data_IF_354095805466
#
_entry.id   IF_354095805466
#
_cell.length_a   1.000
_cell.length_b   1.000
_cell.length_c   1.000
_cell.angle_alpha   90.00
_cell.angle_beta   90.00
_cell.angle_gamma   90.00
#
_symmetry.space_group_name_H-M   'P 1'
#
loop_
_entity.id
_entity.type
_entity.pdbx_description
1 polymer ?
#
# COMPACT_ATOMS: atom_id res chain seq x y z
N UNK A 1 32.34 9.83 -48.68
CA UNK A 1 30.79 9.13 -48.20
C UNK A 1 30.81 8.91 -46.85
N UNK A 2 32.34 8.59 -46.14
CA UNK A 2 32.15 8.34 -44.81
C UNK A 2 31.76 8.56 -43.60
N UNK A 3 32.32 10.02 -43.70
CA UNK A 3 31.55 10.86 -42.50
C UNK A 3 30.00 11.08 -42.45
N UNK A 4 29.54 10.96 -44.10
CA UNK A 4 27.76 11.24 -44.04
C UNK A 4 27.10 9.50 -43.40
N UNK A 5 27.88 8.56 -43.67
CA UNK A 5 26.94 7.59 -42.66
C UNK A 5 27.68 7.41 -40.84
N UNK A 6 28.55 7.80 -40.69
CA UNK A 6 28.90 7.90 -39.18
C UNK A 6 27.82 9.30 -38.42
N UNK A 7 27.63 10.32 -39.32
CA UNK A 7 26.99 11.23 -39.01
C UNK A 7 24.86 10.83 -38.47
N UNK A 8 24.65 9.79 -39.82
CA UNK A 8 23.44 9.53 -39.66
C UNK A 8 22.99 8.69 -38.50
N UNK A 9 24.03 7.87 -38.09
CA UNK A 9 24.59 6.36 -37.11
C UNK A 9 23.99 7.48 -35.84
N UNK A 10 24.97 8.81 -35.58
CA UNK A 10 24.88 9.61 -34.66
C UNK A 10 23.74 10.27 -34.32
N UNK A 11 22.89 9.88 -35.54
CA UNK A 11 21.46 10.94 -35.31
C UNK A 11 20.41 10.17 -34.94
N UNK A 12 20.41 9.06 -35.75
CA UNK A 12 19.49 7.83 -35.03
C UNK A 12 19.61 7.41 -33.88
N UNK A 13 20.60 7.42 -33.51
CA UNK A 13 20.98 7.15 -31.82
C UNK A 13 20.45 7.43 -31.35
N UNK A 14 21.12 9.27 -31.12
CA UNK A 14 20.01 10.19 -30.36
C UNK A 14 18.48 10.21 -30.71
N UNK A 15 18.01 9.87 -31.85
CA UNK A 15 16.77 10.03 -31.83
C UNK A 15 15.91 8.57 -30.79
N UNK A 16 17.02 7.39 -31.49
CA UNK A 16 16.45 6.28 -30.48
C UNK A 16 16.15 6.30 -28.92
N UNK A 17 17.75 6.95 -28.27
CA UNK A 17 17.78 7.29 -27.06
C UNK A 17 16.71 8.65 -26.44
N UNK A 18 16.37 9.26 -27.65
CA UNK A 18 15.23 10.05 -27.02
C UNK A 18 13.44 9.74 -26.78
N UNK A 19 13.78 8.94 -27.64
CA UNK A 19 12.72 8.09 -28.24
C UNK A 19 11.91 7.17 -26.43
N UNK A 20 13.45 6.56 -26.23
CA UNK A 20 13.66 5.64 -25.05
C UNK A 20 12.84 6.63 -23.46
N UNK A 21 13.15 8.07 -24.25
CA UNK A 21 13.26 9.19 -22.45
C UNK A 21 11.49 9.27 -22.46
N UNK A 22 10.64 8.80 -23.47
CA UNK A 22 9.06 8.71 -23.42
C UNK A 22 8.59 7.84 -22.80
N UNK A 23 9.44 6.96 -22.33
CA UNK A 23 8.48 5.70 -21.85
C UNK A 23 8.66 6.34 -20.33
N UNK A 24 7.92 7.26 -19.95
CA UNK A 24 7.15 7.01 -18.33
C UNK A 24 7.01 5.98 -17.75
N UNK A 25 7.66 5.69 -16.55
CA UNK A 25 7.70 4.59 -15.70
C UNK A 25 5.85 5.15 -15.01
N UNK A 26 5.38 4.79 -15.81
CA UNK A 26 3.58 5.14 -14.98
C UNK A 26 3.93 4.38 -13.67
N UNK A 27 4.16 4.96 -12.54
CA UNK A 27 4.09 4.01 -11.06
C UNK A 27 2.46 4.41 -11.06
N UNK A 28 1.66 2.86 -10.52
CA UNK A 28 0.39 3.05 -10.02
C UNK A 28 0.42 3.44 -8.83
N UNK A 29 -0.79 4.40 -8.54
CA UNK A 29 -0.60 5.08 -7.47
C UNK A 29 -1.68 3.87 -6.50
N UNK A 30 -0.91 3.30 -5.79
CA UNK A 30 -0.53 2.44 -4.55
C UNK A 30 -2.20 2.83 -3.95
N UNK A 31 -3.35 2.03 -3.45
CA UNK A 31 -4.66 2.81 -2.74
C UNK A 31 -4.68 1.51 -1.69
N UNK A 32 -5.07 1.44 -0.49
CA UNK A 32 -5.20 0.03 0.02
C UNK A 32 -6.82 0.17 0.68
N UNK A 33 -7.38 -1.15 1.15
CA UNK A 33 -8.37 -0.89 1.72
C UNK A 33 -8.50 -1.43 3.17
N UNK A 34 -9.44 -1.43 4.40
CA UNK A 34 -9.24 -2.07 5.06
C UNK A 34 -10.48 -1.79 5.84
N UNK A 35 -11.09 -2.65 6.56
CA UNK A 35 -12.79 -2.71 7.08
C UNK A 35 -12.30 -2.28 8.56
N UNK A 36 -13.27 -2.26 9.17
CA UNK A 36 -13.11 -2.11 10.69
C UNK A 36 -14.65 -2.48 11.86
N UNK A 37 -14.46 -3.68 12.45
CA UNK A 37 -15.44 -4.27 13.15
C UNK A 37 -15.34 -4.45 14.73
N UNK A 38 -16.22 -4.32 15.47
CA UNK A 38 -15.77 -4.70 17.17
C UNK A 38 -15.80 -6.37 17.19
N UNK A 39 -14.83 -6.29 18.26
CA UNK A 39 -14.65 -7.65 18.33
C UNK A 39 -15.24 -8.69 18.62
N UNK A 40 -16.63 -8.49 19.09
CA UNK A 40 -18.34 -9.31 19.26
C UNK A 40 -19.05 -8.08 18.82
N UNK A 41 -20.38 -8.51 19.44
CA UNK A 41 -21.66 -8.18 19.76
C UNK A 41 -22.66 -8.97 20.01
N UNK A 42 -23.46 -8.37 21.02
CA UNK A 42 -24.33 -9.42 22.07
C UNK A 42 -25.78 -9.78 20.69
N UNK A 43 -26.23 -10.91 20.68
CA UNK A 43 -27.30 -10.96 19.67
C UNK A 43 -28.47 -9.95 19.78
N UNK A 44 -28.87 -9.26 18.93
CA UNK A 44 -29.93 -8.29 19.15
C UNK A 44 -29.23 -6.72 19.52
N UNK A 45 -27.54 -7.06 19.49
CA UNK A 45 -27.09 -5.84 19.53
C UNK A 45 -27.08 -4.83 17.91
N UNK A 46 -26.55 -3.62 18.30
CA UNK A 46 -26.59 -2.89 16.77
C UNK A 46 -24.86 -2.23 16.86
N UNK A 47 -24.40 -2.42 15.50
CA UNK A 47 -22.56 -2.30 15.86
C UNK A 47 -22.29 -1.79 14.30
N UNK A 48 -21.42 -0.82 14.53
CA UNK A 48 -20.54 0.05 13.49
C UNK A 48 -19.78 -0.92 12.66
N UNK A 49 -19.75 -0.97 11.13
CA UNK A 49 -18.86 -1.85 10.12
C UNK A 49 -18.18 -0.49 9.16
N UNK A 50 -16.53 -0.47 9.93
CA UNK A 50 -16.13 1.40 9.24
C UNK A 50 -15.06 0.59 8.33
N UNK A 51 -15.50 1.15 6.70
CA UNK A 51 -14.66 1.00 5.43
C UNK A 51 -13.69 1.94 5.71
N UNK A 52 -12.50 2.19 5.54
CA UNK A 52 -11.36 3.03 5.37
C UNK A 52 -10.52 2.57 4.26
N UNK A 53 -10.30 3.70 3.53
CA UNK A 53 -9.22 3.53 2.18
C UNK A 53 -8.13 4.69 2.15
N UNK A 54 -7.25 4.37 2.09
CA UNK A 54 -5.62 5.03 2.19
C UNK A 54 -5.11 4.98 0.59
N UNK A 55 -4.70 6.45 0.02
CA UNK A 55 -3.68 6.24 -1.00
C UNK A 55 -2.74 7.41 -1.14
N UNK A 56 -1.50 7.08 -2.34
CA UNK A 56 -0.59 8.00 -2.59
C UNK A 56 -1.40 9.44 -3.33
N UNK A 57 -1.93 9.07 -3.66
CA UNK A 57 -2.84 10.03 -4.50
C UNK A 57 -4.20 10.45 -4.24
N UNK A 58 -5.04 11.97 -4.30
CA UNK A 58 -6.45 12.00 -3.49
C UNK A 58 -7.24 10.96 -4.78
N UNK A 59 -8.17 10.72 -3.53
CA UNK A 59 -9.40 9.63 -3.46
C UNK A 59 -10.56 10.81 -3.96
N UNK A 60 -11.56 10.21 -5.36
CA UNK A 60 -12.67 10.62 -5.61
C UNK A 60 -13.56 10.25 -5.99
N UNK A 61 -13.35 8.58 -5.66
CA UNK A 61 -14.58 7.92 -6.14
C UNK A 61 -13.70 6.32 -5.56
N UNK A 62 -15.33 5.79 -4.87
CA UNK A 62 -14.66 4.39 -4.35
C UNK A 62 -16.01 3.87 -4.70
N UNK A 63 -16.13 2.85 -5.62
CA UNK A 63 -16.98 1.43 -5.85
C UNK A 63 -16.97 0.00 -5.08
N UNK A 64 -17.48 -0.22 -4.18
CA UNK A 64 -17.25 -1.81 -4.16
C UNK A 64 -18.30 -2.59 -3.50
N UNK A 65 -18.25 -3.77 -3.64
CA UNK A 65 -19.43 -4.84 -2.92
C UNK A 65 -18.96 -5.08 -1.23
N UNK A 66 -20.02 -5.25 -0.03
CA UNK A 66 -19.25 -5.85 0.78
C UNK A 66 -19.93 -7.02 1.18
N UNK A 67 -19.33 -8.18 1.35
CA UNK A 67 -19.98 -9.43 1.42
C UNK A 67 -19.93 -9.91 3.23
N UNK A 68 -21.43 -10.37 2.80
CA UNK A 68 -21.48 -10.50 4.79
C UNK A 68 -22.08 -12.37 5.14
N UNK A 69 -22.48 -12.70 6.37
CA UNK A 69 -23.56 -13.51 6.15
C UNK A 69 -24.83 -12.92 6.72
N UNK A 70 -26.23 -13.11 5.99
CA UNK A 70 -27.28 -12.68 6.52
C UNK A 70 -28.11 -13.51 7.36
N UNK A 71 -27.57 -14.48 7.67
CA UNK A 71 -28.14 -15.18 8.82
C UNK A 71 -27.86 -15.00 10.27
N UNK A 72 -26.50 -14.64 10.16
CA UNK A 72 -25.73 -14.08 11.49
C UNK A 72 -26.22 -12.41 12.15
N UNK A 73 -26.01 -11.74 10.19
CA UNK A 73 -25.95 -10.39 10.77
C UNK A 73 -27.18 -9.38 10.13
N UNK A 74 -27.81 -8.22 10.01
CA UNK A 74 -28.34 -7.85 9.25
C UNK A 74 -27.64 -6.31 9.38
N UNK A 75 -27.92 -5.79 7.50
CA UNK A 75 -27.55 -4.25 7.41
C UNK A 75 -28.98 -3.19 7.72
N UNK A 76 -28.46 -2.11 8.65
CA UNK A 76 -29.45 -1.37 8.90
C UNK A 76 -29.47 0.15 8.33
N UNK A 77 -28.15 0.21 8.04
CA UNK A 77 -28.15 1.76 7.66
C UNK A 77 -26.55 2.15 7.04
N UNK A 78 -26.15 3.90 6.79
CA UNK A 78 -25.16 3.53 6.01
C UNK A 78 -25.02 4.66 4.46
N UNK A 79 -24.07 5.08 4.02
CA UNK A 79 -24.04 5.12 2.52
C UNK A 79 -23.72 4.52 1.94
N UNK A 80 -24.91 3.14 1.61
CA UNK A 80 -24.35 2.00 1.30
C UNK A 80 -26.41 1.56 0.58
N UNK A 81 -26.38 0.82 -0.03
CA UNK A 81 -27.55 -0.06 -0.82
C UNK A 81 -27.17 -1.72 -0.99
N UNK A 82 -27.80 -2.59 -0.33
CA UNK A 82 -28.10 -4.24 -0.87
C UNK A 82 -28.62 -4.60 0.24
N UNK A 83 -28.91 -6.01 0.02
CA UNK A 83 -29.53 -6.98 0.74
C UNK A 83 -29.37 -8.22 0.67
N UNK A 84 -29.47 -8.89 1.50
CA UNK A 84 -29.01 -10.83 0.97
C UNK A 84 -27.31 -11.00 0.99
N UNK A 85 -27.30 -10.41 2.20
CA UNK A 85 -25.30 -10.73 2.35
C UNK A 85 -24.59 -9.98 1.33
N UNK A 86 -25.36 -9.44 0.17
CA UNK A 86 -24.31 -8.18 -0.29
C UNK A 86 -24.65 -6.70 -0.19
N UNK A 87 -23.88 -5.56 -0.15
CA UNK A 87 -24.41 -4.13 0.18
C UNK A 87 -23.18 -3.77 -0.85
N UNK A 88 -24.03 -3.09 -1.78
CA UNK A 88 -23.14 -2.39 -2.83
C UNK A 88 -22.93 -0.64 -2.00
N UNK A 89 -21.20 -0.04 -1.83
CA UNK A 89 -20.92 0.70 -1.59
C UNK A 89 -20.37 1.64 -2.66
N UNK A 90 -20.94 3.09 -2.65
CA UNK A 90 -20.48 4.04 -3.27
C UNK A 90 -20.71 5.51 -2.62
N UNK A 91 -19.21 5.52 -2.71
CA UNK A 91 -18.70 7.05 -2.08
C UNK A 91 -18.31 8.22 -2.71
N UNK A 92 -17.90 9.36 -2.69
CA UNK A 92 -17.38 10.36 -3.67
C UNK A 92 -16.75 10.92 -2.88
N UNK A 93 -15.85 11.36 -3.02
CA UNK A 93 -14.74 12.40 -1.78
C UNK A 93 -15.64 13.79 -2.01
N UNK A 94 -15.85 14.12 -1.19
CA UNK A 94 -16.22 15.66 -1.40
C UNK A 94 -15.09 16.98 -1.50
N UNK A 95 -13.71 16.65 -1.34
CA UNK A 95 -12.47 17.22 -0.78
C UNK A 95 -11.35 16.45 -2.07
N UNK A 96 -10.70 16.84 -2.43
CA UNK A 96 -9.28 16.48 -2.14
C UNK A 96 -8.77 15.74 -1.27
N UNK A 97 -8.76 14.60 -0.82
CA UNK A 97 -7.82 13.83 0.77
C UNK A 97 -7.75 11.94 -0.03
N UNK A 98 -6.63 12.24 0.69
CA UNK A 98 -5.41 11.36 0.94
C UNK A 98 -6.34 9.77 1.26
N UNK A 99 -6.96 10.36 1.90
CA UNK A 99 -7.84 8.66 2.63
C UNK A 99 -9.84 9.57 2.93
N UNK A 100 -10.28 7.85 2.77
CA UNK A 100 -11.78 7.98 2.82
C UNK A 100 -12.29 7.27 3.80
N UNK A 101 -13.25 7.21 4.53
CA UNK A 101 -14.19 6.09 5.21
C UNK A 101 -15.82 6.17 4.86
N UNK A 102 -16.50 4.92 5.23
CA UNK A 102 -17.62 5.13 4.80
C UNK A 102 -17.81 4.21 6.14
N UNK A 103 -19.19 4.40 6.90
CA UNK A 103 -19.10 4.12 8.31
C UNK A 103 -20.91 3.22 7.82
N UNK A 104 -21.07 2.02 8.35
CA UNK A 104 -22.62 1.51 8.16
C UNK A 104 -22.71 0.43 9.09
N UNK A 105 -23.93 0.78 9.69
CA UNK A 105 -24.76 0.18 10.60
C UNK A 105 -25.37 -1.68 10.34
N UNK A 106 -24.62 -2.29 11.42
CA UNK A 106 -25.92 -3.90 11.19
C UNK A 106 -26.64 -4.23 12.52
N UNK A 107 -27.16 -4.71 12.62
CA UNK A 107 -27.70 -5.91 14.04
C UNK A 107 -27.45 -6.97 14.21
N UNK A 108 -27.00 -7.32 15.30
CA UNK A 108 -26.82 -9.15 15.36
C UNK A 108 -28.05 -9.47 15.37
N UNK A 109 -28.30 -11.17 14.43
CA UNK A 109 -29.39 -11.90 14.40
C UNK A 109 -29.61 -12.83 14.65
N UNK A 110 -28.21 -13.58 14.72
CA UNK A 110 -28.15 -15.15 15.56
C UNK A 110 -26.47 -15.24 15.91
N UNK A 111 -26.60 -16.21 17.04
CA UNK A 111 -24.75 -16.35 17.24
C UNK A 111 -23.97 -16.70 16.20
N UNK A 112 -23.22 -16.72 16.12
CA UNK A 112 -22.06 -17.24 15.22
C UNK A 112 -20.92 -16.59 14.44
N UNK A 113 -20.22 -17.37 13.91
CA UNK A 113 -18.91 -16.03 13.23
C UNK A 113 -19.37 -15.37 12.01
N UNK A 114 -18.80 -14.13 12.08
CA UNK A 114 -19.58 -13.62 11.09
C UNK A 114 -18.28 -12.97 10.19
N UNK A 115 -18.32 -13.09 8.86
CA UNK A 115 -16.99 -12.40 8.55
C UNK A 115 -17.44 -11.12 6.99
N UNK A 116 -16.96 -10.83 6.82
CA UNK A 116 -17.01 -9.50 5.93
C UNK A 116 -15.77 -9.38 5.06
N UNK A 117 -16.50 -9.69 4.23
CA UNK A 117 -15.26 -9.23 2.45
C UNK A 117 -15.71 -8.01 1.96
N UNK A 118 -14.91 -7.38 0.80
CA UNK A 118 -14.56 -6.53 -0.32
C UNK A 118 -14.43 -7.11 -1.45
N UNK A 119 -15.13 -7.31 -1.90
CA UNK A 119 -15.38 -7.77 -3.43
C UNK A 119 -15.75 -6.42 -4.55
N UNK A 120 -14.99 -6.98 -5.81
CA UNK A 120 -15.00 -5.93 -6.85
C UNK A 120 -14.67 -4.14 -6.58
N UNK A 121 -14.03 -4.36 -5.63
CA UNK A 121 -13.52 -2.68 -4.95
C UNK A 121 -13.11 -2.23 -6.56
N UNK A 122 -13.23 -0.68 -6.23
CA UNK A 122 -12.27 0.02 -7.24
C UNK A 122 -12.17 1.37 -6.50
N UNK A 123 -11.06 1.47 -6.78
CA UNK A 123 -10.54 3.33 -6.06
C UNK A 123 -10.42 4.19 -7.38
N UNK A 124 -10.69 5.57 -7.56
CA UNK A 124 -10.33 6.03 -8.32
C UNK A 124 -10.39 7.89 -8.26
N UNK A 125 -9.29 8.15 -8.67
CA UNK A 125 -9.37 9.46 -8.51
C UNK A 125 -10.25 10.35 -8.95
N UNK A 126 -9.67 11.85 -8.30
CA UNK A 126 -11.02 12.96 -8.94
C UNK A 126 -11.05 13.00 -10.24
N UNK A 127 -10.32 13.03 -11.34
CA UNK A 127 -10.21 12.91 -12.55
C UNK A 127 -10.86 11.60 -12.92
N UNK A 128 -11.78 10.67 -12.45
CA UNK A 128 -11.73 9.02 -12.81
C UNK A 128 -10.92 7.91 -13.10
N UNK A 129 -9.61 8.33 -12.90
CA UNK A 129 -8.45 7.32 -13.14
C UNK A 129 -8.75 6.37 -12.23
N UNK A 130 -8.66 4.93 -12.77
CA UNK A 130 -8.73 4.01 -11.26
C UNK A 130 -7.55 4.35 -10.75
N UNK A 131 -6.70 4.17 -9.15
CA UNK A 131 -6.05 3.76 -9.01
C UNK A 131 -5.62 2.85 -8.30
N UNK A 132 -6.33 2.01 -7.67
CA UNK A 132 -6.16 0.23 -7.46
C UNK A 132 -7.70 -0.49 -7.73
N UNK A 133 -7.09 -1.73 -7.23
CA UNK A 133 -8.39 -2.87 -6.78
C UNK A 133 -8.57 -3.77 -5.45
N UNK A 134 -8.38 -2.96 -4.23
CA UNK A 134 -7.77 -3.52 -2.85
C UNK A 134 -9.06 -4.34 -2.69
N UNK A 135 -8.50 -5.23 -1.76
CA UNK A 135 -9.19 -5.83 -1.26
C UNK A 135 -9.03 -6.25 0.29
N UNK A 136 -10.02 -6.08 1.15
CA UNK A 136 -9.90 -6.40 2.57
C UNK A 136 -10.85 -7.27 3.31
N UNK A 137 -10.37 -7.86 4.55
CA UNK A 137 -11.55 -8.83 4.98
C UNK A 137 -11.16 -9.10 6.69
N UNK A 138 -12.74 -8.74 7.44
CA UNK A 138 -12.58 -8.62 8.70
C UNK A 138 -13.83 -10.07 9.42
N UNK A 139 -13.27 -10.17 10.53
CA UNK A 139 -14.27 -11.12 11.03
C UNK A 139 -14.36 -10.44 12.83
N UNK A 140 -15.91 -10.90 13.09
CA UNK A 140 -16.14 -10.81 15.07
C UNK A 140 -17.21 -12.04 14.98
N UNK A 141 -17.31 -12.32 16.44
CA UNK A 141 -18.33 -13.30 16.66
C UNK A 141 -19.29 -12.44 16.98
N UNK A 142 -20.91 -13.21 16.68
CA UNK A 142 -22.16 -12.56 17.51
C UNK A 142 -21.77 -13.58 18.34
N UNK A 143 -22.30 -13.34 20.06
CA UNK A 143 -22.49 -14.44 20.59
C UNK A 143 -24.28 -14.32 21.40
N UNK A 144 -24.17 -15.20 21.49
CA UNK A 144 -25.89 -15.10 22.52
C UNK A 144 -26.23 -14.24 23.46
N UNK A 145 -27.40 -13.46 23.41
CA UNK A 145 -28.24 -12.40 24.14
C UNK A 145 -27.56 -13.05 25.78
N UNK A 146 -26.87 -12.24 26.74
CA UNK A 146 -26.54 -12.55 27.81
C UNK A 146 -27.41 -12.27 28.81
N UNK A 147 -28.67 -12.04 28.57
CA UNK A 147 -30.05 -11.93 29.32
C UNK A 147 -30.95 -13.01 29.40
N UNK A 148 -30.56 -14.09 29.98
CA UNK A 148 -31.57 -15.28 31.43
C UNK A 148 -30.50 -16.11 31.62
N UNK A 149 -29.51 -16.47 32.95
CA UNK A 149 -30.03 -17.08 34.14
C UNK A 149 -28.86 -16.65 35.03
N UNK A 150 -29.39 -15.37 35.81
CA UNK A 150 -29.77 -15.43 37.28
C UNK A 150 -29.72 -16.37 38.71
N UNK A 151 -29.68 -17.78 38.14
CA UNK A 151 -29.84 -18.65 39.27
C UNK A 151 -28.60 -19.30 40.26
N UNK A 152 -28.50 -18.44 40.82
CA UNK A 152 -28.22 -18.61 42.33
C UNK A 152 -27.23 -19.99 42.99
N UNK A 153 -25.88 -19.57 42.67
CA UNK A 153 -24.66 -20.55 42.91
C UNK A 153 -24.30 -19.97 44.07
N UNK A 154 -25.15 -20.50 45.36
CA UNK A 154 -24.72 -20.23 46.85
C UNK A 154 -23.69 -21.00 47.62
N UNK A 155 -22.52 -20.89 47.13
CA UNK A 155 -21.37 -21.58 47.69
C UNK A 155 -19.65 -20.52 48.23
N UNK A 156 -19.17 -20.73 48.97
CA UNK A 156 -17.82 -19.90 49.52
C UNK A 156 -16.45 -19.97 48.61
N UNK A 157 -15.98 -18.79 48.08
CA UNK A 157 -14.84 -18.75 47.86
C UNK A 157 -13.88 -19.43 48.52
N UNK A 158 -13.03 -20.02 47.41
CA UNK A 158 -11.69 -20.72 46.77
C UNK A 158 -11.04 -20.06 45.85
N UNK A 159 -9.62 -19.57 45.76
CA UNK A 159 -8.47 -18.76 46.99
C UNK A 159 -7.74 -17.85 46.29
N UNK A 160 -6.92 -17.02 46.87
CA UNK A 160 -6.51 -16.23 46.16
C UNK A 160 -5.27 -16.56 45.57
N UNK A 161 -4.59 -17.45 44.64
CA UNK A 161 -3.56 -18.24 44.08
C UNK A 161 -3.05 -16.92 42.83
N UNK A 162 -1.61 -17.07 42.79
CA UNK A 162 -0.94 -16.25 41.78
C UNK A 162 -1.02 -16.58 40.18
N UNK A 163 -2.36 -16.06 39.92
CA UNK A 163 -2.30 -16.72 38.55
C UNK A 163 -0.40 -15.77 37.81
N UNK A 164 0.04 -16.36 36.21
CA UNK A 164 1.09 -16.02 35.80
C UNK A 164 0.19 -16.34 34.48
N UNK A 165 0.24 -14.87 34.13
CA UNK A 165 0.05 -14.54 32.87
C UNK A 165 0.06 -15.27 31.13
N UNK A 166 0.75 -16.48 31.80
CA UNK A 166 1.93 -17.15 30.81
C UNK A 166 1.91 -18.52 31.22
N UNK A 167 1.96 -19.73 30.36
CA UNK A 167 2.03 -21.46 30.31
C UNK A 167 3.18 -21.41 30.70
N UNK A 168 3.54 -22.99 31.51
CA UNK A 168 4.59 -23.72 31.62
C UNK A 168 6.06 -23.43 30.77
N UNK A 169 5.44 -23.00 29.32
CA UNK A 169 6.47 -22.50 28.13
C UNK A 169 7.06 -21.01 27.85
N UNK A 170 5.86 -20.28 28.81
CA UNK A 170 6.48 -18.61 28.56
C UNK A 170 5.48 -17.87 27.77
N UNK A 171 4.53 -18.44 27.47
CA UNK A 171 3.47 -18.36 25.92
C UNK A 171 2.35 -17.81 26.76
N UNK A 172 2.23 -16.53 26.23
CA UNK A 172 1.14 -15.40 27.01
C UNK A 172 -0.47 -16.29 27.42
N UNK A 173 -1.55 -16.57 28.03
CA UNK A 173 -2.92 -17.07 27.68
C UNK A 173 -3.96 -16.14 27.10
N UNK A 174 -3.35 -14.69 26.47
CA UNK A 174 -4.21 -13.50 26.36
C UNK A 174 -3.64 -13.24 24.93
N UNK A 175 -4.09 -12.59 24.25
CA UNK A 175 -3.53 -11.79 23.00
C UNK A 175 -2.47 -12.49 22.16
N UNK A 176 -2.56 -13.85 22.06
CA UNK A 176 -1.79 -14.82 20.97
C UNK A 176 -2.25 -15.57 20.12
N UNK A 177 -2.01 -16.01 19.33
CA UNK A 177 -2.49 -17.26 18.51
C UNK A 177 -2.47 -18.66 18.62
N UNK A 178 -3.01 -19.30 18.13
CA UNK A 178 -2.27 -21.10 18.58
C UNK A 178 -1.69 -21.56 16.83
N UNK A 179 -2.72 -20.80 15.77
CA UNK A 179 -2.55 -21.32 14.48
C UNK A 179 -2.14 -20.31 13.42
N UNK A 180 -1.27 -20.34 12.68
CA UNK A 180 -1.72 -19.42 11.44
C UNK A 180 -1.86 -20.56 10.19
N UNK A 181 -2.85 -20.35 9.39
CA UNK A 181 -2.87 -21.05 8.53
C UNK A 181 -3.08 -20.70 7.23
N UNK A 182 -2.53 -21.05 5.82
CA UNK A 182 -1.98 -19.99 4.28
C UNK A 182 -2.93 -20.37 3.15
N UNK A 183 -3.16 -19.97 2.33
CA UNK A 183 -3.79 -21.00 1.24
C UNK A 183 -2.71 -21.46 0.04
N UNK A 184 -1.90 -21.02 0.13
CA UNK A 184 -1.06 -21.28 -0.55
C UNK A 184 0.63 -21.16 0.10
N UNK A 185 1.67 -21.39 -0.43
CA UNK A 185 3.44 -22.25 0.05
C UNK A 185 3.08 -22.03 1.47
N UNK A 186 4.17 -22.17 2.51
CA UNK A 186 4.43 -22.65 3.82
C UNK A 186 5.07 -21.24 4.28
N UNK A 187 5.04 -21.45 5.98
CA UNK A 187 5.26 -20.14 6.27
C UNK A 187 6.51 -20.50 6.93
N UNK A 188 7.70 -19.74 6.94
CA UNK A 188 9.00 -19.26 6.86
C UNK A 188 9.05 -18.32 8.40
N UNK A 189 9.59 -18.32 9.41
CA UNK A 189 9.59 -20.19 9.85
C UNK A 189 8.41 -20.62 10.57
N UNK A 190 8.53 -21.96 10.52
CA UNK A 190 7.07 -22.49 10.84
C UNK A 190 6.57 -21.71 12.21
N UNK A 191 4.61 -21.98 12.43
CA UNK A 191 4.44 -21.13 13.02
C UNK A 191 4.81 -21.29 14.93
N UNK A 192 4.76 -20.52 15.44
CA UNK A 192 4.89 -19.95 17.08
C UNK A 192 4.34 -18.45 17.35
N UNK A 193 3.61 -18.78 18.60
CA UNK A 193 2.66 -17.99 19.51
C UNK A 193 3.63 -16.67 19.38
N UNK A 194 5.02 -16.91 19.71
CA UNK A 194 5.89 -15.61 20.24
C UNK A 194 6.98 -15.35 19.02
N UNK A 195 6.60 -15.97 17.52
CA UNK A 195 7.25 -14.86 16.48
C UNK A 195 6.52 -14.38 15.61
N UNK A 196 6.46 -12.77 15.13
CA UNK A 196 5.30 -11.72 14.64
C UNK A 196 5.87 -11.44 13.64
N UNK A 197 7.41 -12.52 12.45
CA UNK A 197 7.55 -11.75 11.39
C UNK A 197 7.46 -13.01 10.29
N UNK A 198 6.81 -13.16 9.42
CA UNK A 198 6.88 -14.55 8.84
C UNK A 198 7.22 -14.25 7.32
N UNK A 199 7.44 -15.28 6.04
CA UNK A 199 7.72 -14.87 4.73
C UNK A 199 6.71 -16.21 4.45
N UNK A 200 6.15 -15.82 3.53
CA UNK A 200 5.29 -16.82 2.87
C UNK A 200 6.08 -16.68 1.07
N UNK A 201 6.39 -17.75 0.54
CA UNK A 201 6.91 -18.24 -0.99
C UNK A 201 5.79 -19.01 -1.60
N UNK A 202 5.13 -18.11 -2.68
CA UNK A 202 4.03 -18.60 -3.29
C UNK A 202 4.46 -18.93 -4.88
N UNK A 203 4.46 -19.49 -5.76
CA UNK A 203 3.98 -19.97 -7.46
C UNK A 203 3.45 -18.26 -8.08
N UNK A 204 4.10 -17.87 -9.37
CA UNK A 204 3.68 -16.85 -10.07
C UNK A 204 2.38 -16.87 -10.33
N UNK A 205 1.56 -18.02 -10.65
CA UNK A 205 -0.01 -18.09 -11.05
C UNK A 205 -0.95 -17.72 -10.34
N UNK A 206 -0.32 -17.48 -8.62
CA UNK A 206 -1.56 -17.52 -7.32
C UNK A 206 -1.27 -15.62 -7.26
N UNK A 207 -2.77 -15.64 -7.84
CA UNK A 207 -3.09 -14.01 -7.96
C UNK A 207 -4.13 -13.58 -6.59
N UNK A 208 -4.62 -14.51 -5.75
CA UNK A 208 -4.94 -13.97 -4.75
C UNK A 208 -4.91 -15.25 -3.21
N UNK A 209 -4.06 -14.63 -2.05
CA UNK A 209 -3.58 -15.24 -1.28
C UNK A 209 -4.53 -15.04 0.00
N UNK A 210 -4.93 -16.19 0.89
CA UNK A 210 -5.72 -16.18 2.25
C UNK A 210 -4.96 -16.84 3.24
N UNK A 211 -5.32 -15.72 4.36
CA UNK A 211 -5.01 -16.36 5.83
C UNK A 211 -5.85 -16.29 6.48
N UNK A 212 -5.69 -17.43 7.52
CA UNK A 212 -6.93 -17.61 8.74
C UNK A 212 -5.57 -18.40 9.63
N UNK A 213 -6.55 -17.97 11.20
CA UNK A 213 -5.62 -18.19 12.15
C UNK A 213 -6.83 -18.28 13.54
N UNK A 214 -6.25 -19.18 14.31
CA UNK A 214 -7.10 -19.88 15.67
C UNK A 214 -6.15 -18.40 16.74
N UNK A 215 -7.30 -18.18 17.47
CA UNK A 215 -6.85 -17.39 18.92
C UNK A 215 -6.67 -17.72 19.83
N UNK A 216 -6.21 -17.96 21.24
CA UNK A 216 -5.62 -18.64 22.33
C UNK A 216 -7.07 -18.48 23.00
N UNK A 217 -7.09 -17.24 23.39
CA UNK A 217 -8.37 -17.58 24.71
C UNK A 217 -9.21 -16.89 23.86
N UNK A 218 -11.10 -17.71 24.20
CA UNK A 218 -11.62 -17.13 23.64
C UNK A 218 -12.54 -15.89 24.15
N UNK A 219 -11.72 -14.60 24.95
CA UNK A 219 -12.16 -13.48 24.88
C UNK A 219 -10.88 -12.73 24.20
N UNK A 220 -10.19 -13.10 23.28
CA UNK A 220 -9.62 -12.85 22.23
C UNK A 220 -9.99 -12.67 21.26
N UNK A 221 -9.66 -11.48 20.24
CA UNK A 221 -10.33 -10.85 19.10
C UNK A 221 -9.52 -11.05 18.08
N UNK A 222 -9.54 -11.50 16.92
CA UNK A 222 -8.79 -11.78 15.52
C UNK A 222 -8.88 -10.50 14.57
N UNK A 223 -8.32 -9.83 13.96
CA UNK A 223 -8.31 -8.35 13.30
C UNK A 223 -6.95 -8.87 12.08
N UNK A 224 -8.09 -8.82 10.77
CA UNK A 224 -7.14 -8.81 9.56
C UNK A 224 -6.78 -7.96 8.14
N UNK A 225 -5.47 -7.50 8.13
CA UNK A 225 -5.46 -6.64 6.95
C UNK A 225 -4.46 -6.47 6.33
N UNK A 226 -4.58 -6.09 4.61
CA UNK A 226 -3.85 -6.06 4.06
C UNK A 226 -4.05 -6.85 3.04
N UNK A 227 -3.92 -6.32 1.55
CA UNK A 227 -4.93 -7.13 0.29
C UNK A 227 -4.68 -8.56 -0.09
N UNK A 228 -5.80 -9.79 -0.24
CA UNK A 228 -5.70 -10.68 -0.40
C UNK A 228 -5.16 -10.54 -1.98
N UNK A 229 -5.42 -9.70 -3.23
CA UNK A 229 -4.77 -9.68 -4.07
C UNK A 229 -3.51 -9.69 -4.08
N UNK A 230 -2.59 -10.72 -4.39
CA UNK A 230 -1.04 -10.10 -4.89
C UNK A 230 -0.57 -9.20 -5.79
N UNK A 231 0.32 -8.56 -5.63
CA UNK A 231 1.39 -7.86 -6.32
C UNK A 231 2.42 -8.30 -6.62
N UNK A 232 3.23 -7.52 -7.88
CA UNK A 232 4.58 -7.71 -8.64
C UNK A 232 5.63 -7.73 -7.25
N UNK A 233 5.28 -6.78 -7.13
CA UNK A 233 6.20 -5.97 -5.54
C UNK A 233 6.64 -6.85 -4.80
N UNK A 234 5.17 -7.87 -4.27
CA UNK A 234 5.16 -8.69 -3.07
C UNK A 234 4.27 -7.74 -1.97
N UNK A 235 3.74 -8.54 -1.41
CA UNK A 235 2.05 -8.34 -0.53
C UNK A 235 1.99 -8.51 0.88
N UNK A 236 2.11 -7.60 1.57
CA UNK A 236 1.47 -7.66 3.33
C UNK A 236 0.48 -8.05 3.51
N UNK A 237 0.61 -9.00 4.65
CA UNK A 237 -0.78 -9.28 5.22
C UNK A 237 -0.60 -9.39 6.62
N UNK A 238 -1.28 -8.74 7.43
CA UNK A 238 -0.98 -8.22 9.09
C UNK A 238 -2.51 -9.52 9.77
N UNK A 239 -2.19 -10.04 11.02
CA UNK A 239 -3.52 -10.43 11.86
C UNK A 239 -2.88 -9.93 13.04
N UNK A 240 -3.70 -9.12 13.68
CA UNK A 240 -3.98 -8.79 14.61
C UNK A 240 -4.71 -9.65 15.94
N UNK A 241 -4.15 -9.80 17.26
CA UNK A 241 -4.95 -10.36 18.22
C UNK A 241 -4.74 -9.96 19.39
N UNK A 242 -5.94 -9.23 20.03
CA UNK A 242 -6.29 -8.51 21.16
C UNK A 242 -7.38 -8.75 21.95
N UNK A 243 -7.16 -8.03 23.18
CA UNK A 243 -8.58 -8.16 23.74
C UNK A 243 -8.85 -6.47 24.76
N UNK A 244 -9.37 -6.80 25.56
CA UNK A 244 -10.26 -5.82 26.43
C UNK A 244 -9.48 -5.20 27.80
N UNK A 245 -8.47 -6.41 27.74
CA UNK A 245 -7.86 -6.07 29.04
C UNK A 245 -5.95 -5.05 28.31
N UNK A 246 -5.96 -5.18 27.31
CA UNK A 246 -5.19 -4.52 26.55
C UNK A 246 -4.06 -5.28 26.37
N UNK A 247 -4.31 -6.57 26.20
CA UNK A 247 -2.63 -7.56 25.51
C UNK A 247 -2.82 -6.92 23.98
N UNK A 248 -1.99 -6.93 22.80
CA UNK A 248 -2.04 -6.86 21.92
C UNK A 248 -0.74 -7.42 21.05
N UNK A 249 -0.95 -8.56 20.49
CA UNK A 249 0.09 -8.65 19.42
C UNK A 249 -0.46 -8.99 18.25
N UNK A 250 0.50 -8.19 16.86
CA UNK A 250 0.57 -7.81 15.55
C UNK A 250 1.27 -9.25 14.69
N UNK A 251 0.98 -9.88 14.18
CA UNK A 251 1.67 -11.28 13.24
C UNK A 251 1.37 -10.53 11.95
N UNK A 252 2.87 -10.56 11.60
CA UNK A 252 2.99 -10.11 9.77
C UNK A 252 3.60 -10.73 9.53
N UNK A 253 3.13 -11.13 8.04
CA UNK A 253 3.29 -12.45 6.47
C UNK A 253 3.13 -11.21 5.44
N UNK A 254 4.79 -11.50 5.16
CA UNK A 254 5.18 -10.93 3.70
C UNK A 254 5.14 -11.98 2.59
N UNK A 255 4.42 -12.15 1.75
CA UNK A 255 4.10 -12.71 0.70
C UNK A 255 5.59 -12.15 -0.58
N UNK A 256 5.62 -13.58 -0.89
CA UNK A 256 7.13 -13.12 -1.85
C UNK A 256 6.51 -14.40 -3.29
N UNK A 257 5.88 -13.54 -4.49
CA UNK A 257 5.60 -14.17 -5.45
C UNK A 257 6.45 -14.44 -5.93
N UNK A 258 7.00 -15.76 -6.86
CA UNK A 258 7.76 -16.52 -7.81
C UNK A 258 7.84 -15.20 -8.75
N UNK A 259 9.13 -14.87 -9.40
CA UNK A 259 8.89 -13.83 -10.86
C UNK A 259 7.87 -14.59 -11.70
N UNK A 260 7.90 -13.76 -12.83
CA UNK A 260 7.19 -14.39 -13.86
C UNK A 260 8.30 -15.62 -14.75
N UNK A 261 7.74 -16.61 -15.09
CA UNK A 261 8.75 -17.53 -16.20
C UNK A 261 8.90 -16.87 -17.43
N UNK A 262 10.40 -16.52 -17.10
CA UNK A 262 10.91 -15.97 -18.81
C UNK A 262 10.21 -16.52 -19.52
N UNK A 263 9.38 -16.42 -20.72
CA UNK A 263 9.38 -16.95 -21.75
C UNK A 263 10.57 -17.61 -22.65
N UNK A 264 11.31 -18.39 -21.95
CA UNK A 264 12.28 -18.43 -22.95
C UNK A 264 12.40 -19.02 -24.40
N UNK A 265 11.93 -18.15 -25.30
CA UNK A 265 11.75 -18.85 -26.84
C UNK A 265 13.01 -19.06 -27.27
N UNK A 266 12.95 -20.94 -26.78
CA UNK A 266 14.12 -21.62 -26.73
C UNK A 266 13.54 -22.38 -27.69
N UNK A 267 13.82 -22.39 -29.77
CA UNK A 267 13.36 -23.55 -30.93
C UNK A 267 13.62 -24.58 -30.60
N UNK A 268 12.30 -25.72 -29.89
CA UNK A 268 12.58 -27.18 -29.89
C UNK A 268 13.70 -27.93 -31.03
N UNK A 269 14.58 -27.80 -30.90
CA UNK A 269 15.26 -29.05 -31.32
C UNK A 269 15.72 -29.72 -30.63
N UNK A 270 16.30 -31.07 -30.79
CA UNK A 270 15.87 -32.27 -30.01
C UNK A 270 17.12 -33.07 -29.48
N UNK A 271 17.05 -34.30 -28.43
CA UNK A 271 17.60 -35.26 -28.11
C UNK A 271 18.85 -34.63 -26.79
N UNK A 272 18.80 -35.13 -25.57
CA UNK A 272 18.99 -36.09 -24.68
C UNK A 272 20.40 -36.42 -24.78
N UNK A 273 21.14 -35.96 -23.33
CA UNK A 273 21.37 -37.04 -22.18
C UNK A 273 21.70 -36.94 -20.63
N UNK A 274 21.53 -37.51 -20.05
CA UNK A 274 22.07 -38.14 -18.94
C UNK A 274 22.91 -37.11 -18.27
N UNK A 275 22.36 -37.27 -16.83
CA UNK A 275 22.86 -37.10 -15.42
C UNK A 275 24.16 -35.97 -14.34
N UNK A 276 23.29 -35.47 -13.50
CA UNK A 276 23.63 -35.89 -12.00
C UNK A 276 25.18 -35.47 -11.38
N UNK A 277 24.77 -34.07 -10.65
CA UNK A 277 25.72 -33.76 -9.22
C UNK A 277 26.39 -32.90 -9.00
N UNK A 278 26.38 -31.71 -8.08
CA UNK A 278 27.37 -31.36 -7.16
C UNK A 278 28.11 -30.73 -7.00
N UNK A 279 28.00 -29.76 -5.42
CA UNK A 279 28.83 -29.41 -4.74
C UNK A 279 29.51 -27.75 -5.25
N UNK A 280 28.73 -26.54 -4.38
CA UNK A 280 29.53 -25.91 -2.94
C UNK A 280 30.37 -24.57 -3.59
N UNK A 281 30.29 -23.57 -2.68
CA UNK A 281 30.83 -22.59 -2.25
C UNK A 281 31.67 -22.34 -3.25
N UNK A 282 32.32 -20.42 -2.84
CA UNK A 282 32.07 -19.93 -1.69
C UNK A 282 32.79 -18.48 -1.33
N UNK A 283 32.59 -17.60 -0.41
CA UNK A 283 32.88 -16.22 -0.47
C UNK A 283 32.89 -15.24 -1.10
N UNK A 284 32.80 -13.63 -1.06
CA UNK A 284 32.87 -12.84 0.73
C UNK A 284 32.76 -11.54 0.08
N UNK A 285 32.10 -10.81 1.11
CA UNK A 285 32.85 -9.18 2.17
C UNK A 285 32.26 -8.18 1.01
N UNK A 286 31.79 -7.19 1.44
CA UNK A 286 31.83 -6.38 2.67
C UNK A 286 33.42 -5.71 2.49
N UNK A 287 33.30 -3.96 2.66
CA UNK A 287 32.16 -3.12 2.76
C UNK A 287 32.42 -1.66 2.17
N UNK A 288 32.37 -0.16 2.50
CA UNK A 288 31.82 0.59 3.62
C UNK A 288 30.99 1.63 3.13
N UNK A 289 30.46 2.54 4.09
CA UNK A 289 30.90 4.15 4.34
C UNK A 289 31.57 5.13 3.41
N UNK A 290 31.36 6.08 3.33
CA UNK A 290 30.76 7.08 4.56
C UNK A 290 30.44 8.82 4.31
N UNK A 291 29.27 9.16 5.50
CA UNK A 291 29.42 10.43 5.80
C UNK A 291 30.56 11.40 5.65
N UNK A 292 30.36 12.54 6.21
CA UNK A 292 29.28 13.19 6.89
C UNK A 292 29.09 15.11 6.41
N UNK A 293 27.80 15.58 7.09
CA UNK A 293 27.46 17.24 7.34
C UNK A 293 27.54 18.15 6.57
N UNK A 294 27.37 19.30 6.87
CA UNK A 294 26.84 19.70 8.16
C UNK A 294 26.16 21.23 8.14
N UNK A 295 24.98 21.28 8.86
CA UNK A 295 23.76 22.17 9.40
C UNK A 295 24.42 23.54 9.05
N UNK A 296 22.91 24.75 9.53
CA UNK A 296 22.82 25.65 10.22
C UNK A 296 22.88 27.22 8.76
N UNK A 297 22.30 28.16 8.86
CA UNK A 297 21.00 29.00 9.59
C UNK A 297 20.93 30.54 8.43
N UNK A 298 19.78 31.55 9.20
CA UNK A 298 18.88 31.74 9.88
C UNK A 298 17.66 31.96 9.57
N UNK A 299 16.96 33.11 10.50
CA UNK A 299 15.33 33.80 10.28
C UNK A 299 15.37 34.88 10.17
N UNK A 300 14.77 36.46 9.74
CA UNK A 300 14.08 37.51 10.68
C UNK A 300 13.45 38.33 9.56
N UNK A 301 12.11 38.46 9.99
CA UNK A 301 11.40 39.74 10.49
C UNK A 301 11.07 40.86 9.04
N UNK A 302 10.03 40.92 8.52
CA UNK A 302 9.20 42.29 8.78
C UNK A 302 7.55 42.46 8.31
N UNK A 303 6.94 43.27 9.59
CA UNK A 303 5.45 43.14 9.58
C UNK A 303 5.11 44.68 8.84
N UNK A 304 3.40 45.29 9.56
CA UNK A 304 2.63 44.41 8.69
C UNK A 304 1.17 45.54 8.21
N UNK A 305 0.40 45.32 7.01
CA UNK A 305 -1.08 45.97 7.70
C UNK A 305 -2.39 45.23 6.94
N UNK A 306 -3.52 45.21 7.95
CA UNK A 306 -4.59 45.11 8.17
C UNK A 306 -5.39 44.66 9.05
N UNK A 307 -6.37 45.37 9.64
CA UNK A 307 -6.86 45.31 10.79
C UNK A 307 -8.56 45.26 11.17
N UNK A 308 -8.76 44.38 11.91
CA UNK A 308 -9.78 43.82 12.65
C UNK A 308 -10.77 42.89 12.06
N UNK A 309 -10.76 42.03 12.47
CA UNK A 309 -11.73 41.55 13.59
C UNK A 309 -12.39 39.97 13.71
N UNK A 310 -11.87 38.21 14.57
CA UNK A 310 -11.82 38.61 15.95
C UNK A 310 -11.28 37.15 16.59
N UNK A 311 -10.91 37.03 17.65
CA UNK A 311 -10.41 36.15 18.91
C UNK A 311 -11.31 35.06 18.52
N UNK A 312 -11.28 33.52 18.57
CA UNK A 312 -9.83 32.79 19.39
C UNK A 312 -9.79 31.41 19.25
N UNK A 313 -8.83 30.50 19.05
CA UNK A 313 -8.63 29.49 19.68
C UNK A 313 -9.20 27.94 18.70
N UNK A 314 -8.46 27.00 18.64
CA UNK A 314 -7.16 26.45 18.71
C UNK A 314 -6.94 25.24 17.30
N UNK A 315 -6.23 24.84 17.46
CA UNK A 315 -4.64 24.87 17.43
C UNK A 315 -3.42 23.92 16.68
N UNK A 316 -3.34 23.97 15.72
CA UNK A 316 -2.84 22.69 14.44
C UNK A 316 -1.93 24.35 13.77
N UNK A 317 -0.18 23.23 13.36
CA UNK A 317 0.25 24.23 12.25
C UNK A 317 0.15 23.69 10.83
N UNK A 318 0.40 24.56 9.64
CA UNK A 318 0.28 24.01 8.79
C UNK A 318 2.11 24.03 8.34
N UNK A 319 2.11 23.17 7.09
CA UNK A 319 3.83 22.76 6.57
C UNK A 319 4.12 24.02 5.74
N UNK A 320 5.27 24.03 5.89
CA UNK A 320 5.89 25.25 5.21
C UNK A 320 5.85 25.24 3.52
N UNK A 321 5.66 23.31 3.21
CA UNK A 321 6.64 23.36 1.58
C UNK A 321 5.44 24.13 0.73
N UNK A 322 3.70 24.07 0.90
CA UNK A 322 3.09 24.79 0.50
C UNK A 322 3.24 26.38 -0.28
N UNK A 323 4.08 26.96 0.93
CA UNK A 323 4.31 28.54 0.18
C UNK A 323 5.86 28.81 -0.49
N UNK A 324 6.58 27.36 -0.27
CA UNK A 324 7.54 27.25 -1.32
C UNK A 324 7.51 26.90 -2.60
N UNK A 325 6.51 25.99 -2.75
CA UNK A 325 5.66 25.90 -4.17
C UNK A 325 5.01 26.83 -4.95
N UNK A 326 4.75 27.66 -4.18
CA UNK A 326 3.48 28.55 -4.62
C UNK A 326 4.49 29.89 -4.87
N UNK A 327 5.82 30.15 -4.45
CA UNK A 327 6.83 31.20 -4.68
C UNK A 327 7.66 30.27 -5.53
N UNK A 328 8.27 29.14 -5.45
CA UNK A 328 9.16 29.00 -6.77
C UNK A 328 8.53 28.03 -8.06
N UNK A 329 7.54 28.28 -8.42
CA UNK A 329 6.74 27.70 -9.13
C UNK A 329 6.94 28.71 -10.44
N UNK A 330 6.26 29.74 -10.21
CA UNK A 330 6.72 30.77 -11.78
C UNK A 330 8.60 31.44 -11.86
N UNK A 331 9.36 30.97 -10.64
CA UNK A 331 10.37 31.46 -10.82
C UNK A 331 11.17 30.21 -11.69
N UNK A 332 10.77 28.67 -11.62
CA UNK A 332 10.76 27.91 -12.64
C UNK A 332 10.74 27.74 -13.65
N UNK A 333 9.31 28.46 -14.22
CA UNK A 333 9.11 28.84 -15.72
C UNK A 333 9.61 29.56 -15.89
N UNK A 334 10.61 30.88 -15.55
CA UNK A 334 11.14 32.06 -16.24
C UNK A 334 12.81 31.15 -16.90
N UNK A 335 13.08 30.40 -15.53
CA UNK A 335 14.22 29.91 -15.60
C UNK A 335 14.39 29.06 -16.87
N UNK A 336 13.72 28.24 -16.91
CA UNK A 336 13.11 27.07 -18.16
C UNK A 336 13.29 27.76 -19.64
N UNK A 337 12.03 29.27 -19.73
CA UNK A 337 12.37 30.21 -20.53
C UNK A 337 13.39 30.90 -20.95
N UNK A 338 14.51 31.20 -19.75
CA UNK A 338 15.48 31.63 -20.14
C UNK A 338 16.77 30.44 -20.99
N UNK A 339 17.10 29.55 -20.40
CA UNK A 339 17.22 27.87 -20.74
C UNK A 339 17.24 27.96 -22.24
N UNK A 340 16.11 27.77 -22.10
CA UNK A 340 15.46 27.51 -24.04
C UNK A 340 15.58 28.66 -24.84
N UNK A 341 15.42 29.78 -24.75
CA UNK A 341 16.33 31.17 -25.18
C UNK A 341 17.30 31.10 -25.05
N UNK A 342 18.20 30.53 -24.63
CA UNK A 342 20.20 30.52 -24.41
C UNK A 342 20.16 29.31 -25.59
N UNK A 343 19.55 28.02 -25.38
CA UNK A 343 19.65 26.93 -26.49
C UNK A 343 19.09 27.43 -28.18
N UNK A 344 18.01 27.99 -28.33
CA UNK A 344 17.74 28.82 -29.61
C UNK A 344 19.15 29.62 -30.53
N UNK A 345 19.53 30.86 -29.31
CA UNK A 345 20.79 31.71 -29.77
C UNK A 345 21.68 30.55 -30.27
N UNK A 346 22.21 29.90 -29.14
CA UNK A 346 23.42 28.78 -29.78
C UNK A 346 23.24 28.06 -31.03
N UNK A 347 22.19 27.56 -30.95
CA UNK A 347 21.42 26.61 -32.37
C UNK A 347 21.79 27.73 -33.43
N UNK A 348 21.35 28.78 -33.21
CA UNK A 348 21.10 30.01 -34.50
C UNK A 348 22.54 30.16 -34.83
N UNK A 349 23.37 30.24 -33.85
CA UNK A 349 25.31 30.99 -34.23
C UNK A 349 25.65 29.51 -34.81
N UNK A 350 25.28 28.65 -33.90
CA UNK A 350 26.04 27.16 -34.78
C UNK A 350 25.66 27.16 -36.42
N UNK A 351 24.70 27.56 -36.64
CA UNK A 351 24.39 27.78 -38.19
C UNK A 351 25.08 28.87 -38.92
N UNK A 352 25.09 29.74 -38.13
CA UNK A 352 25.45 31.06 -38.91
C UNK A 352 26.85 30.83 -38.91
N UNK A 353 27.77 30.30 -37.90
CA UNK A 353 29.00 29.69 -38.24
C UNK A 353 29.24 28.33 -39.06
N UNK A 354 28.56 27.20 -39.08
CA UNK A 354 28.75 26.51 -40.57
C UNK A 354 28.75 27.37 -41.88
N UNK A 355 27.85 28.32 -41.81
CA UNK A 355 27.50 29.11 -43.04
C UNK A 355 28.96 29.86 -43.09
N UNK A 356 29.84 30.53 -42.54
CA UNK A 356 30.87 31.28 -42.71
C UNK A 356 32.32 30.30 -42.84
N UNK A 357 32.43 29.02 -42.71
CA UNK A 357 32.68 27.93 -43.21
C UNK A 357 33.21 27.83 -44.63
N UNK A 358 31.42 27.58 -44.73
CA UNK A 358 31.64 27.33 -45.84
C UNK A 358 31.88 28.65 -47.87
N UNK A 359 31.71 29.65 -47.03
CA UNK A 359 32.01 30.89 -47.63
C UNK A 359 33.23 30.41 -47.99
N UNK A 360 33.91 30.69 -46.47
CA UNK A 360 35.60 30.34 -46.36
C UNK A 360 36.38 29.69 -47.51
N UNK A 361 35.81 28.65 -47.96
CA UNK A 361 35.89 27.40 -48.22
C UNK A 361 36.20 27.33 -50.10
N UNK A 362 35.03 28.22 -50.62
CA UNK A 362 34.46 29.07 -51.92
C UNK A 362 35.45 29.61 -51.92
N UNK A 363 35.79 30.84 -51.62
CA UNK A 363 36.65 31.91 -52.04
C UNK A 363 38.79 31.76 -51.86
N UNK A 364 38.58 29.91 -50.95
CA UNK A 364 40.40 29.44 -51.24
C UNK A 364 40.42 28.60 -52.58
N UNK A 365 39.41 28.32 -53.00
CA UNK A 365 39.00 27.58 -54.54
C UNK A 365 38.92 28.57 -55.78
N UNK A 366 39.35 29.84 -55.42
CA UNK A 366 39.07 30.64 -56.49
C UNK A 366 40.19 31.59 -57.49
N UNK A 367 41.48 30.84 -56.48
CA UNK A 367 42.91 31.44 -57.22
C UNK A 367 44.19 30.09 -57.45
N UNK A 368 43.61 29.30 -58.29
CA UNK A 368 44.38 28.88 -58.89
C UNK A 368 44.62 28.92 -60.30
#
# INVERSE_FOLDING_TARGET
MTYIKRLAALIIAFVLAAMLQLTAITASAEALAFISVPGSAERGESFEVKLSFDADTPIGLIETDLIFDDSVAAFTGGSASGSGGVIHVKEVSAQESLTLSVVLTFTAVAPGDLSFTLSNCRVSSPEGTPLAEPSASAAMVVLEDSSDDAENSDQPGEDQSSLSDKDENGIPYHGVLTSITVSAGELIPEFSPLIYDYVVKVDHDVEVFEVDAERRSEDDHIWYEGSKKLSETGTVRTIRVYDDNGHDNTYKIVVQRAPAPEESSESEETVSSEAETSSAAETAVVTTAADPADTSEEEITSEPASSRSSKASSSAAPSGMSELRRKLMPWLLVVLGVLVLALVIVITWIRNKSDRKRRRIKSSSGRK
#
